data_IF_217269451143
#
_entry.id   IF_217269451143
#
_cell.length_a   1.000
_cell.length_b   1.000
_cell.length_c   1.000
_cell.angle_alpha   90.00
_cell.angle_beta   90.00
_cell.angle_gamma   90.00
#
_symmetry.space_group_name_H-M   'P 1'
#
loop_
_entity.id
_entity.type
_entity.pdbx_description
1 polymer ?
#
# COMPACT_ATOMS: atom_id res chain seq x y z
N UNK A 1 -17.54 -15.67 -18.29
CA UNK A 1 -16.98 -15.89 -17.84
C UNK A 1 -15.72 -16.56 -18.08
N UNK A 2 -14.65 -15.96 -18.86
CA UNK A 2 -13.74 -17.08 -19.07
C UNK A 2 -12.25 -16.10 -18.46
N UNK A 3 -12.24 -17.32 -17.81
CA UNK A 3 -11.18 -16.77 -17.38
C UNK A 3 -9.65 -16.80 -17.81
N UNK A 4 -8.66 -15.91 -18.48
CA UNK A 4 -7.37 -15.91 -19.31
C UNK A 4 -6.47 -16.17 -18.41
N UNK A 5 -5.50 -16.92 -17.99
CA UNK A 5 -4.44 -17.30 -17.66
C UNK A 5 -3.24 -16.92 -18.49
N UNK A 6 -2.88 -15.75 -17.63
CA UNK A 6 -1.60 -15.21 -18.24
C UNK A 6 -0.49 -15.54 -17.74
N UNK A 7 0.76 -16.40 -18.41
CA UNK A 7 1.88 -16.69 -18.21
C UNK A 7 3.02 -15.96 -18.58
N UNK A 8 3.45 -15.59 -17.31
CA UNK A 8 4.54 -14.02 -17.12
C UNK A 8 5.91 -14.83 -17.04
N UNK A 9 6.59 -14.84 -18.30
CA UNK A 9 7.89 -15.50 -18.14
C UNK A 9 8.86 -14.49 -17.33
N UNK A 10 9.26 -14.49 -16.33
CA UNK A 10 10.23 -13.12 -15.47
C UNK A 10 12.03 -13.68 -16.21
N UNK A 11 12.87 -13.59 -16.95
CA UNK A 11 13.81 -13.86 -16.82
C UNK A 11 14.85 -12.98 -16.21
N UNK A 12 15.23 -13.12 -15.12
CA UNK A 12 16.24 -12.14 -14.49
C UNK A 12 17.56 -12.77 -15.27
N UNK A 13 18.09 -11.88 -15.91
CA UNK A 13 19.76 -12.37 -15.97
C UNK A 13 21.09 -10.95 -15.07
N UNK A 14 20.97 -12.60 -14.39
CA UNK A 14 21.78 -12.21 -13.16
C UNK A 14 23.85 -12.35 -13.48
N UNK A 15 24.63 -11.62 -13.73
CA UNK A 15 25.79 -11.79 -13.77
C UNK A 15 26.78 -11.77 -12.81
N UNK A 16 26.39 -12.73 -12.52
CA UNK A 16 27.65 -13.80 -11.13
C UNK A 16 27.01 -15.08 -11.51
N UNK A 17 28.44 -15.62 -12.18
CA UNK A 17 28.51 -17.16 -11.85
C UNK A 17 29.28 -17.56 -10.72
N UNK A 18 29.09 -18.48 -9.94
CA UNK A 18 30.55 -19.90 -9.48
C UNK A 18 29.59 -20.86 -10.07
N UNK A 19 30.79 -21.02 -11.03
CA UNK A 19 30.32 -22.82 -11.00
C UNK A 19 29.95 -23.64 -9.72
N UNK A 20 29.06 -24.59 -9.82
CA UNK A 20 28.93 -26.43 -9.98
C UNK A 20 27.36 -25.93 -9.51
N UNK A 21 26.98 -27.22 -10.68
CA UNK A 21 25.48 -28.07 -10.15
C UNK A 21 24.79 -27.77 -11.02
N UNK A 22 24.51 -28.55 -12.06
CA UNK A 22 23.50 -28.95 -13.09
C UNK A 22 21.56 -29.10 -11.73
N UNK A 23 21.18 -28.42 -12.00
CA UNK A 23 19.63 -28.67 -11.33
C UNK A 23 18.51 -27.79 -12.24
N UNK A 24 17.91 -28.59 -12.61
CA UNK A 24 16.91 -27.72 -13.47
C UNK A 24 15.67 -27.69 -12.58
N UNK A 25 15.25 -26.62 -11.90
CA UNK A 25 14.16 -25.90 -11.36
C UNK A 25 13.08 -25.05 -11.64
N UNK A 26 12.72 -24.30 -12.68
CA UNK A 26 12.08 -23.15 -13.33
C UNK A 26 10.95 -23.14 -12.30
N UNK A 27 11.42 -22.70 -11.01
CA UNK A 27 10.35 -22.25 -10.08
C UNK A 27 9.17 -21.46 -10.87
N UNK A 28 8.00 -21.72 -11.60
CA UNK A 28 6.82 -20.98 -11.88
C UNK A 28 5.95 -20.38 -10.41
N UNK A 29 6.00 -19.14 -10.17
CA UNK A 29 5.18 -18.52 -9.18
C UNK A 29 4.02 -17.99 -9.84
N UNK A 30 2.87 -18.36 -9.90
CA UNK A 30 1.41 -18.12 -10.35
C UNK A 30 0.98 -17.54 -9.38
N UNK A 31 1.40 -15.74 -9.50
CA UNK A 31 0.49 -15.13 -9.10
C UNK A 31 -0.90 -14.28 -9.94
N UNK A 32 -1.76 -14.82 -8.90
CA UNK A 32 -3.26 -14.52 -9.60
C UNK A 32 -3.61 -13.34 -9.21
N UNK A 33 -3.40 -12.45 -10.05
CA UNK A 33 -3.84 -10.81 -9.88
C UNK A 33 -4.64 -10.39 -11.05
N UNK A 34 -5.81 -10.24 -10.55
CA UNK A 34 -7.06 -9.57 -11.46
C UNK A 34 -6.62 -8.20 -12.09
N UNK A 35 -5.81 -8.56 -13.44
CA UNK A 35 -5.14 -7.37 -14.18
C UNK A 35 -5.82 -6.58 -15.00
N UNK A 36 -6.48 -5.08 -15.02
CA UNK A 36 -7.30 -4.71 -15.70
C UNK A 36 -6.81 -4.47 -17.50
N UNK A 37 -7.52 -4.61 -18.18
CA UNK A 37 -6.71 -4.19 -19.56
C UNK A 37 -5.59 -3.52 -19.89
N UNK A 38 -5.57 -2.39 -19.24
CA UNK A 38 -4.42 -1.24 -19.70
C UNK A 38 -3.38 -1.96 -19.24
N UNK A 39 -2.88 -2.54 -18.21
CA UNK A 39 -2.08 -3.21 -17.17
C UNK A 39 -1.90 -4.45 -18.19
N UNK A 40 -2.39 -4.89 -18.66
CA UNK A 40 -2.25 -6.30 -19.87
C UNK A 40 -1.65 -5.48 -21.40
N UNK A 41 -1.98 -4.68 -21.17
CA UNK A 41 -1.37 -3.63 -22.70
C UNK A 41 -0.11 -3.46 -22.73
N UNK A 42 0.21 -2.65 -21.55
CA UNK A 42 1.62 -2.25 -21.15
C UNK A 42 2.68 -3.37 -20.65
N UNK A 43 1.95 -4.83 -20.32
CA UNK A 43 3.10 -5.84 -19.85
C UNK A 43 3.37 -6.55 -21.48
N UNK A 44 2.41 -6.53 -22.12
CA UNK A 44 2.80 -6.82 -23.58
C UNK A 44 3.69 -5.84 -24.06
N UNK A 45 3.62 -4.35 -24.56
CA UNK A 45 4.45 -3.36 -24.75
C UNK A 45 6.09 -3.91 -24.40
N UNK A 46 6.04 -4.08 -22.83
CA UNK A 46 7.17 -4.25 -21.95
C UNK A 46 8.08 -5.49 -22.24
N UNK A 47 7.09 -6.54 -22.27
CA UNK A 47 7.64 -8.08 -23.05
C UNK A 47 8.33 -7.60 -24.79
N UNK A 48 7.43 -7.00 -25.28
CA UNK A 48 7.97 -6.78 -27.13
C UNK A 48 9.31 -6.16 -26.49
N UNK A 49 9.41 -5.18 -25.70
CA UNK A 49 10.75 -4.14 -26.25
C UNK A 49 12.05 -5.02 -25.77
N UNK A 50 11.90 -5.87 -24.36
CA UNK A 50 12.59 -6.24 -23.81
C UNK A 50 13.34 -7.94 -24.62
N UNK A 51 12.09 -8.47 -25.25
CA UNK A 51 12.50 -9.79 -26.23
C UNK A 51 13.31 -8.58 -27.23
N UNK A 52 13.04 -7.59 -27.99
CA UNK A 52 13.99 -7.06 -29.24
C UNK A 52 15.38 -6.81 -28.88
N UNK A 53 15.15 -5.99 -27.39
CA UNK A 53 17.28 -5.56 -26.72
C UNK A 53 17.46 -6.82 -26.65
N UNK A 54 16.81 -8.17 -26.60
CA UNK A 54 17.69 -9.43 -26.05
C UNK A 54 18.21 -9.85 -27.26
N UNK A 55 17.13 -9.81 -28.47
CA UNK A 55 17.68 -10.19 -29.60
C UNK A 55 19.27 -9.63 -30.40
N UNK A 56 19.14 -7.96 -29.83
CA UNK A 56 19.85 -7.05 -30.49
C UNK A 56 21.67 -7.26 -29.93
N UNK A 57 21.70 -7.84 -28.35
CA UNK A 57 22.52 -8.30 -27.28
C UNK A 57 23.20 -9.40 -27.77
N UNK A 58 22.13 -10.25 -28.35
CA UNK A 58 22.57 -12.08 -28.86
C UNK A 58 23.22 -12.11 -29.97
N UNK A 59 22.95 -10.81 -30.83
CA UNK A 59 23.57 -10.64 -32.25
C UNK A 59 24.81 -10.15 -32.06
N UNK A 60 25.38 -9.08 -31.32
CA UNK A 60 26.43 -8.40 -30.89
C UNK A 60 27.48 -9.24 -29.81
N UNK A 61 26.74 -10.30 -29.53
CA UNK A 61 27.91 -11.12 -28.76
C UNK A 61 27.87 -12.52 -29.51
N UNK A 62 27.32 -12.60 -30.93
CA UNK A 62 27.72 -13.79 -31.33
C UNK A 62 28.79 -13.87 -31.89
N UNK A 63 29.88 -12.94 -32.05
CA UNK A 63 30.89 -12.50 -32.91
C UNK A 63 32.01 -12.88 -31.80
N UNK A 64 32.52 -13.29 -30.79
CA UNK A 64 33.40 -13.53 -29.96
C UNK A 64 33.66 -15.19 -28.66
N UNK A 65 32.62 -16.21 -29.48
CA UNK A 65 32.79 -17.32 -28.72
C UNK A 65 33.26 -18.22 -30.30
N UNK A 66 34.19 -17.81 -30.89
CA UNK A 66 35.04 -18.94 -31.42
C UNK A 66 36.25 -19.24 -30.76
N UNK A 67 36.17 -20.47 -29.97
CA UNK A 67 37.66 -21.12 -29.34
C UNK A 67 38.19 -21.26 -30.20
N UNK A 68 39.23 -20.88 -30.48
CA UNK A 68 40.69 -21.37 -31.24
C UNK A 68 41.64 -21.65 -30.25
N UNK A 69 41.36 -23.87 -30.59
CA UNK A 69 41.97 -24.58 -30.53
C UNK A 69 43.12 -24.92 -31.55
N UNK A 70 44.33 -24.49 -31.30
CA UNK A 70 45.59 -24.54 -32.05
C UNK A 70 45.52 -25.86 -33.49
N UNK A 71 45.65 -25.43 -34.25
CA UNK A 71 46.06 -26.60 -35.51
C UNK A 71 46.90 -25.59 -36.64
N UNK A 72 48.13 -25.01 -36.33
CA UNK A 72 48.81 -25.02 -37.29
C UNK A 72 48.70 -25.88 -39.11
N UNK A 73 48.21 -24.73 -39.69
CA UNK A 73 48.39 -24.86 -41.04
C UNK A 73 48.23 -23.85 -41.97
N UNK A 74 50.06 -23.68 -42.20
CA UNK A 74 50.15 -22.59 -43.20
C UNK A 74 49.80 -22.87 -44.87
N UNK A 75 48.68 -22.04 -45.18
CA UNK A 75 48.23 -21.50 -46.53
C UNK A 75 48.75 -20.21 -46.89
N UNK A 76 49.74 -20.29 -47.59
CA UNK A 76 50.24 -19.62 -48.77
C UNK A 76 49.49 -19.29 -49.96
N UNK A 77 48.39 -18.29 -49.76
CA UNK A 77 47.27 -17.48 -50.54
C UNK A 77 47.66 -16.15 -50.95
N UNK A 78 48.11 -15.90 -52.46
CA UNK A 78 48.68 -15.22 -53.26
C UNK A 78 47.12 -14.36 -53.20
N UNK A 79 47.84 -12.59 -52.50
CA UNK A 79 46.64 -11.91 -52.36
C UNK A 79 47.18 -11.12 -53.97
N UNK A 80 46.36 -11.37 -54.52
CA UNK A 80 45.51 -10.77 -55.86
C UNK A 80 45.31 -9.52 -55.58
N UNK A 81 45.96 -8.59 -56.02
CA UNK A 81 45.06 -6.74 -55.75
C UNK A 81 44.11 -6.75 -57.24
N UNK A 82 43.17 -6.35 -56.50
CA UNK A 82 41.73 -6.65 -57.33
C UNK A 82 40.98 -5.55 -56.48
N UNK A 83 40.91 -4.39 -57.63
CA UNK A 83 39.69 -3.22 -57.26
C UNK A 83 40.06 -2.89 -56.20
N UNK A 84 40.01 -1.25 -55.88
CA UNK A 84 39.01 -0.38 -55.18
C UNK A 84 37.98 0.02 -55.52
N UNK A 85 36.99 -0.91 -54.43
CA UNK A 85 35.84 -0.09 -54.41
C UNK A 85 35.42 0.08 -53.58
N UNK A 86 35.18 1.79 -53.48
CA UNK A 86 34.64 2.54 -52.90
C UNK A 86 33.21 2.28 -51.81
N UNK A 87 33.26 0.89 -51.11
CA UNK A 87 31.81 0.91 -50.37
C UNK A 87 32.33 0.56 -49.01
N UNK A 88 33.24 1.15 -48.36
CA UNK A 88 33.65 1.53 -47.00
C UNK A 88 32.40 3.19 -46.43
N UNK A 89 31.92 3.69 -47.34
CA UNK A 89 31.09 4.51 -46.64
C UNK A 89 29.70 4.35 -46.43
N UNK A 90 29.24 3.09 -46.92
CA UNK A 90 27.41 2.60 -46.27
C UNK A 90 27.58 1.77 -45.38
N UNK A 91 28.62 1.13 -45.22
CA UNK A 91 28.73 0.48 -43.30
C UNK A 91 28.46 1.51 -42.51
N UNK A 92 29.21 2.31 -42.75
CA UNK A 92 29.71 3.45 -41.53
C UNK A 92 28.36 3.82 -41.11
N UNK A 93 27.28 4.31 -41.82
CA UNK A 93 25.97 5.00 -42.17
C UNK A 93 25.50 3.98 -41.52
N UNK A 94 25.19 2.67 -41.67
CA UNK A 94 24.30 1.74 -41.30
C UNK A 94 24.48 1.35 -40.38
N UNK A 95 25.80 1.65 -39.65
CA UNK A 95 26.18 1.36 -38.13
C UNK A 95 25.86 2.18 -37.37
N UNK A 96 26.07 3.54 -37.97
CA UNK A 96 25.17 4.80 -37.22
C UNK A 96 23.94 4.96 -37.06
N UNK A 97 23.07 4.48 -37.95
CA UNK A 97 21.83 4.54 -37.89
C UNK A 97 21.27 3.46 -37.03
N UNK A 98 21.66 2.22 -37.11
CA UNK A 98 21.50 1.21 -35.94
C UNK A 98 21.90 1.58 -34.54
N UNK A 99 22.99 2.44 -34.44
CA UNK A 99 23.01 3.20 -32.97
C UNK A 99 22.09 3.65 -32.87
N UNK A 100 21.83 4.69 -33.15
CA UNK A 100 20.53 5.95 -32.95
C UNK A 100 19.27 5.10 -32.56
N UNK A 101 18.90 4.01 -33.63
CA UNK A 101 17.87 3.28 -33.02
C UNK A 101 17.89 2.71 -31.93
N UNK A 102 18.82 2.22 -31.85
CA UNK A 102 19.09 1.30 -30.64
C UNK A 102 19.16 2.17 -29.43
N UNK A 103 19.21 3.31 -29.54
CA UNK A 103 19.31 4.95 -28.10
C UNK A 103 18.18 5.24 -27.77
N UNK A 104 17.08 5.18 -28.94
CA UNK A 104 15.56 5.94 -29.70
C UNK A 104 15.02 4.67 -28.51
N UNK A 105 15.54 3.43 -28.90
CA UNK A 105 14.33 2.38 -27.71
C UNK A 105 14.79 2.18 -26.68
N UNK A 106 15.92 2.62 -26.46
CA UNK A 106 16.67 2.54 -24.86
C UNK A 106 15.77 3.88 -23.94
N UNK A 107 15.92 4.45 -24.86
CA UNK A 107 15.09 6.03 -24.36
C UNK A 107 13.46 5.79 -23.59
N UNK A 108 13.21 5.17 -24.72
CA UNK A 108 11.80 4.52 -24.97
C UNK A 108 11.29 3.31 -23.79
N UNK A 109 12.04 2.41 -23.30
CA UNK A 109 12.22 1.89 -22.28
C UNK A 109 12.24 2.75 -21.13
N UNK A 110 13.30 2.98 -20.76
CA UNK A 110 13.73 4.42 -19.50
C UNK A 110 12.39 4.79 -19.62
N UNK A 111 11.29 5.39 -20.40
CA UNK A 111 10.11 5.98 -19.81
C UNK A 111 9.41 5.35 -19.74
N UNK A 112 8.99 4.10 -19.84
CA UNK A 112 8.05 2.61 -19.87
C UNK A 112 8.51 2.46 -18.74
N UNK A 113 9.24 1.74 -17.94
CA UNK A 113 9.87 1.51 -16.63
C UNK A 113 9.42 3.03 -15.80
N UNK A 114 10.08 3.93 -15.94
CA UNK A 114 9.99 5.45 -14.98
C UNK A 114 8.11 5.20 -15.01
N UNK A 115 7.39 5.26 -15.92
CA UNK A 115 5.94 5.19 -15.61
C UNK A 115 5.38 3.81 -14.91
N UNK A 116 6.10 2.71 -15.30
CA UNK A 116 5.75 1.38 -14.77
C UNK A 116 5.96 1.59 -12.95
N UNK A 117 7.44 2.03 -12.65
CA UNK A 117 7.36 2.19 -11.16
C UNK A 117 6.70 3.13 -10.11
N UNK A 118 5.85 4.36 -11.09
CA UNK A 118 5.38 5.72 -10.40
C UNK A 118 3.72 4.81 -10.28
N UNK A 119 3.38 3.96 -11.31
CA UNK A 119 1.97 3.69 -11.09
C UNK A 119 2.06 1.78 -9.91
N UNK A 120 3.25 1.71 -9.95
CA UNK A 120 3.41 0.49 -8.90
C UNK A 120 4.03 1.35 -7.56
N UNK A 121 4.30 2.72 -7.25
CA UNK A 121 3.76 3.19 -6.23
C UNK A 121 2.90 3.83 -5.73
N UNK A 122 2.22 4.27 -6.66
CA UNK A 122 0.44 5.06 -6.22
C UNK A 122 0.14 3.51 -5.82
N UNK A 123 0.22 2.60 -6.42
CA UNK A 123 -1.02 1.45 -6.28
C UNK A 123 -0.52 1.23 -4.39
N UNK A 124 0.79 1.20 -4.24
CA UNK A 124 1.31 0.40 -2.79
C UNK A 124 1.12 1.58 -1.81
N UNK A 125 1.17 2.69 -2.26
CA UNK A 125 0.62 3.89 -1.48
C UNK A 125 -1.13 4.24 -1.07
N UNK A 126 -1.34 3.47 -2.23
CA UNK A 126 -3.06 3.40 -2.06
C UNK A 126 -3.58 2.53 -1.07
N UNK A 127 -2.95 1.14 -1.33
CA UNK A 127 -3.01 0.16 -0.52
C UNK A 127 -2.53 0.00 1.25
N UNK A 128 -1.61 0.65 1.01
CA UNK A 128 -1.16 1.45 2.63
C UNK A 128 -2.27 2.26 3.52
N UNK A 129 -2.42 3.14 2.79
CA UNK A 129 -3.69 4.48 2.74
C UNK A 129 -4.95 3.22 3.29
N UNK A 130 -5.25 2.19 2.72
CA UNK A 130 -6.56 1.73 2.81
C UNK A 130 -6.03 0.69 4.38
N UNK A 131 -5.56 0.10 4.81
CA UNK A 131 -4.82 -1.02 5.57
C UNK A 131 -4.85 -0.50 6.60
N UNK A 132 -4.25 1.33 6.72
CA UNK A 132 -4.24 2.37 7.64
C UNK A 132 -5.39 2.20 8.14
N UNK A 133 -6.22 2.96 7.49
CA UNK A 133 -7.99 3.55 7.52
C UNK A 133 -8.79 1.65 8.02
N UNK A 134 -8.60 0.84 7.59
CA UNK A 134 -9.49 -0.17 8.40
C UNK A 134 -8.49 -0.48 9.85
N UNK A 135 -7.01 -0.28 9.57
CA UNK A 135 -6.91 -0.79 11.36
C UNK A 135 -7.35 0.36 12.08
N UNK A 136 -7.27 1.78 12.01
CA UNK A 136 -8.18 2.55 12.13
C UNK A 136 -9.92 2.61 13.03
N UNK A 137 -10.43 2.15 11.69
CA UNK A 137 -11.49 2.03 12.02
C UNK A 137 -11.89 0.46 13.05
N UNK A 138 -11.35 -0.39 12.91
CA UNK A 138 -10.96 -1.74 13.74
C UNK A 138 -10.91 -1.28 14.92
N UNK A 139 -9.86 -0.24 15.29
CA UNK A 139 -9.41 0.19 17.10
C UNK A 139 -10.72 0.74 17.57
N UNK A 140 -11.20 1.85 16.43
CA UNK A 140 -12.32 2.67 17.18
C UNK A 140 -13.36 1.86 17.64
N UNK A 141 -13.98 0.25 16.82
CA UNK A 141 -14.90 -0.53 17.13
C UNK A 141 -14.81 -1.17 18.32
N UNK A 142 -13.19 -1.36 18.37
CA UNK A 142 -12.60 -2.41 19.70
C UNK A 142 -12.90 -1.26 20.76
N UNK A 143 -12.37 -0.01 21.14
CA UNK A 143 -13.09 1.15 22.26
C UNK A 143 -14.40 0.71 22.61
N UNK A 144 -15.43 0.77 21.81
CA UNK A 144 -16.69 0.54 21.67
C UNK A 144 -17.27 -0.60 22.10
N UNK A 145 -16.84 -1.55 21.65
CA UNK A 145 -17.35 -3.12 22.10
C UNK A 145 -16.62 -3.41 23.31
N UNK A 146 -15.90 -3.13 23.52
CA UNK A 146 -15.07 -2.89 24.86
C UNK A 146 -15.96 -2.24 25.81
N UNK A 147 -16.91 -1.20 25.83
CA UNK A 147 -17.48 -0.08 26.51
C UNK A 147 -19.19 -0.76 26.54
N UNK A 148 -19.20 -1.20 25.72
CA UNK A 148 -20.75 -2.51 25.68
C UNK A 148 -20.83 -3.44 26.49
N UNK A 149 -19.93 -3.64 26.99
CA UNK A 149 -19.51 -4.76 28.33
C UNK A 149 -20.11 -4.44 29.57
N UNK A 150 -19.93 -3.14 29.58
CA UNK A 150 -20.63 -2.76 30.91
C UNK A 150 -22.15 -2.19 30.88
N UNK A 151 -22.95 -2.30 29.77
CA UNK A 151 -24.02 -1.87 29.69
C UNK A 151 -24.85 -2.35 31.42
N UNK A 152 -25.65 -1.68 32.03
CA UNK A 152 -25.80 -1.97 33.06
C UNK A 152 -25.57 -2.11 34.10
N UNK A 153 -24.15 -2.02 33.91
CA UNK A 153 -23.67 -1.57 35.79
C UNK A 153 -23.92 -0.22 36.41
N UNK A 154 -23.94 -0.15 37.59
CA UNK A 154 -23.95 1.18 38.23
C UNK A 154 -23.85 2.33 38.06
N UNK A 155 -24.45 3.68 38.41
CA UNK A 155 -23.99 5.29 38.08
C UNK A 155 -23.31 5.26 39.39
N UNK A 156 -22.01 6.35 39.54
CA UNK A 156 -21.94 6.34 41.20
C UNK A 156 -21.05 8.23 40.65
N UNK A 157 -21.69 8.79 41.45
CA UNK A 157 -21.10 10.13 41.43
C UNK A 157 -19.66 9.90 41.85
N UNK A 158 -18.76 10.69 40.82
CA UNK A 158 -17.21 10.23 41.29
C UNK A 158 -16.34 9.07 41.80
N UNK A 159 -17.54 8.39 40.64
CA UNK A 159 -16.95 6.90 40.58
C UNK A 159 -15.98 6.67 39.24
N UNK A 160 -15.23 5.52 39.62
CA UNK A 160 -14.18 5.61 38.29
C UNK A 160 -14.18 3.54 37.89
N UNK A 161 -15.16 3.24 38.71
CA UNK A 161 -15.07 1.64 38.56
C UNK A 161 -16.00 1.36 37.54
N UNK A 162 -15.60 0.84 36.45
CA UNK A 162 -16.14 0.32 35.51
C UNK A 162 -17.20 -0.79 35.71
N UNK A 163 -17.04 -1.72 36.84
CA UNK A 163 -18.21 -2.69 37.06
C UNK A 163 -19.26 -2.22 38.71
N UNK A 164 -17.86 -1.14 39.42
CA UNK A 164 -18.54 -1.03 40.59
C UNK A 164 -19.60 0.06 41.26
N UNK A 165 -19.23 1.18 39.55
CA UNK A 165 -19.51 2.44 39.57
C UNK A 165 -18.82 3.17 39.09
N UNK A 166 -19.62 3.94 38.06
CA UNK A 166 -18.51 5.37 37.45
C UNK A 166 -19.65 6.35 37.06
N UNK A 167 -19.39 7.82 37.09
CA UNK A 167 -19.87 8.99 36.31
C UNK A 167 -19.04 8.86 34.80
N UNK A 168 -20.80 9.77 34.44
CA UNK A 168 -20.45 9.85 32.55
C UNK A 168 -18.99 9.86 32.02
N UNK A 169 -18.16 11.27 32.56
CA UNK A 169 -16.83 11.27 32.91
C UNK A 169 -15.61 10.26 33.64
N UNK A 170 -15.81 9.10 34.34
CA UNK A 170 -15.25 8.17 35.01
C UNK A 170 -15.40 7.09 34.22
N UNK A 171 -16.22 7.16 33.69
CA UNK A 171 -16.71 5.86 32.64
C UNK A 171 -15.91 6.23 31.35
N UNK A 172 -15.96 7.22 30.72
CA UNK A 172 -14.81 7.13 29.63
C UNK A 172 -13.53 7.46 29.59
N UNK A 173 -13.16 7.97 30.67
CA UNK A 173 -11.92 8.00 31.50
C UNK A 173 -11.33 6.55 31.67
N UNK A 174 -12.29 5.49 32.42
CA UNK A 174 -11.67 4.18 32.71
C UNK A 174 -11.91 3.80 31.29
N UNK A 175 -12.82 3.42 30.12
CA UNK A 175 -12.45 3.06 29.19
C UNK A 175 -11.34 3.16 28.12
N UNK A 176 -11.01 4.45 27.95
CA UNK A 176 -10.04 5.13 27.01
C UNK A 176 -8.81 4.17 27.37
N UNK A 177 -8.42 4.41 29.15
CA UNK A 177 -7.04 3.97 29.70
C UNK A 177 -7.03 2.70 29.23
N UNK A 178 -7.51 1.74 29.22
CA UNK A 178 -7.65 0.19 29.00
C UNK A 178 -6.99 0.54 27.09
N UNK A 179 -7.25 1.77 26.14
CA UNK A 179 -6.42 1.20 25.02
C UNK A 179 -5.34 2.16 25.20
N UNK A 180 -5.05 2.19 26.65
CA UNK A 180 -3.69 3.81 26.61
C UNK A 180 -3.61 5.33 26.25
N UNK A 181 -5.17 5.54 26.34
CA UNK A 181 -5.56 6.91 26.46
C UNK A 181 -5.19 7.68 27.70
N UNK A 182 -5.00 8.40 28.30
CA UNK A 182 -5.66 9.47 29.43
C UNK A 182 -6.06 10.38 29.11
N UNK A 183 -7.44 10.38 29.99
CA UNK A 183 -8.64 11.24 29.62
C UNK A 183 -8.57 12.36 31.04
N UNK A 184 -8.82 13.38 31.08
CA UNK A 184 -9.18 14.44 32.40
C UNK A 184 -10.25 13.56 32.96
N UNK A 185 -10.76 13.82 34.01
CA UNK A 185 -11.32 13.32 35.39
C UNK A 185 -13.07 14.15 34.81
N UNK A 186 -13.23 15.25 34.60
CA UNK A 186 -14.56 15.74 34.23
C UNK A 186 -14.74 15.92 32.77
N UNK A 187 -15.90 16.31 32.57
CA UNK A 187 -16.12 16.40 31.50
C UNK A 187 -15.99 17.61 30.56
N UNK A 188 -15.51 18.63 30.96
CA UNK A 188 -15.65 19.72 30.96
C UNK A 188 -14.10 20.01 30.31
N UNK A 189 -13.36 19.13 31.07
CA UNK A 189 -11.71 19.08 30.97
C UNK A 189 -11.46 18.21 29.70
N UNK A 190 -12.27 16.92 29.74
CA UNK A 190 -12.57 15.73 28.61
C UNK A 190 -12.54 16.56 27.10
N UNK A 191 -13.32 17.50 27.43
CA UNK A 191 -14.23 18.38 25.81
C UNK A 191 -13.04 19.32 25.47
N UNK A 192 -12.13 20.20 26.75
CA UNK A 192 -11.35 20.93 26.35
C UNK A 192 -10.03 20.53 26.00
N UNK A 193 -9.74 18.90 26.09
CA UNK A 193 -8.29 18.54 25.85
C UNK A 193 -8.73 17.93 24.38
N UNK A 194 -9.48 17.53 24.63
CA UNK A 194 -10.20 16.48 22.69
C UNK A 194 -10.27 17.41 21.36
N UNK A 195 -9.60 16.27 20.05
CA UNK A 195 -9.41 17.18 19.55
C UNK A 195 -10.83 18.00 19.24
N UNK A 196 -11.57 18.58 18.50
CA UNK A 196 -12.97 18.97 18.01
C UNK A 196 -13.11 18.59 16.80
N UNK A 197 -14.60 17.98 16.46
CA UNK A 197 -15.37 17.70 15.49
C UNK A 197 -16.34 18.14 14.95
N UNK A 198 -16.84 18.75 13.69
CA UNK A 198 -18.01 19.39 13.76
C UNK A 198 -18.74 17.58 13.76
N UNK A 199 -20.54 18.20 14.22
CA UNK A 199 -21.33 16.89 14.79
C UNK A 199 -21.61 16.11 13.25
N UNK A 200 -21.37 16.70 12.28
CA UNK A 200 -21.36 16.24 10.70
C UNK A 200 -20.42 15.29 10.45
N UNK A 201 -19.07 15.27 11.17
CA UNK A 201 -18.39 14.19 11.39
C UNK A 201 -17.96 13.27 12.07
N UNK A 202 -18.85 12.93 12.62
CA UNK A 202 -18.83 12.17 14.11
C UNK A 202 -18.70 10.76 13.66
N UNK A 203 -17.96 10.04 14.23
CA UNK A 203 -17.38 8.41 13.84
C UNK A 203 -17.45 7.85 15.04
N UNK A 204 -17.89 6.92 15.19
CA UNK A 204 -17.57 5.64 15.98
C UNK A 204 -16.45 5.62 16.76
N UNK A 205 -16.71 5.91 18.68
CA UNK A 205 -15.58 6.05 19.49
C UNK A 205 -15.39 7.50 19.56
N UNK A 206 -15.78 8.82 18.87
CA UNK A 206 -16.10 9.87 19.48
C UNK A 206 -16.67 10.17 20.61
N UNK A 207 -16.43 11.13 21.35
CA UNK A 207 -17.04 11.33 22.55
C UNK A 207 -18.19 12.71 22.22
N UNK A 208 -19.34 12.44 22.98
CA UNK A 208 -20.72 13.96 22.56
C UNK A 208 -20.83 14.11 23.75
N UNK A 209 -20.39 15.74 24.22
CA UNK A 209 -21.17 16.61 25.14
C UNK A 209 -21.75 16.92 24.79
N UNK A 210 -22.59 17.38 26.52
CA UNK A 210 -24.06 17.92 26.66
C UNK A 210 -23.74 19.10 27.86
N UNK A 211 -24.37 20.09 27.59
CA UNK A 211 -24.85 21.12 28.38
C UNK A 211 -23.84 21.85 28.43
N UNK A 212 -24.41 23.79 28.60
CA UNK A 212 -23.94 25.00 27.82
C UNK A 212 -21.99 25.34 28.53
N UNK A 213 -21.81 24.29 29.69
CA UNK A 213 -21.06 24.19 30.68
C UNK A 213 -20.43 22.43 30.67
N UNK A 214 -20.41 21.78 29.77
CA UNK A 214 -20.32 20.55 29.89
C UNK A 214 -20.47 19.95 30.55
N UNK A 215 -21.14 19.36 31.33
CA UNK A 215 -21.52 18.64 32.49
C UNK A 215 -22.03 16.84 32.16
N UNK A 216 -22.04 16.45 31.06
CA UNK A 216 -22.29 15.09 30.57
C UNK A 216 -21.52 14.73 29.13
N UNK A 217 -21.17 13.36 29.13
CA UNK A 217 -20.25 12.84 28.19
C UNK A 217 -21.06 11.64 27.75
N UNK A 218 -20.86 11.23 26.07
CA UNK A 218 -21.00 9.81 26.25
C UNK A 218 -20.11 9.74 25.16
N UNK A 219 -20.32 8.12 24.99
CA UNK A 219 -19.25 7.14 23.80
C UNK A 219 -20.29 7.53 22.42
N UNK A 220 -20.09 7.42 21.51
CA UNK A 220 -20.43 7.76 20.04
C UNK A 220 -20.62 5.86 20.14
N UNK A 221 -21.76 5.14 19.46
CA UNK A 221 -21.51 3.59 18.87
C UNK A 221 -21.09 3.25 17.60
N UNK A 222 -22.20 4.81 16.77
CA UNK A 222 -22.74 4.64 15.28
C UNK A 222 -24.01 4.58 15.82
N UNK A 223 -25.14 4.68 14.26
CA UNK A 223 -26.24 4.20 14.84
C UNK A 223 -27.33 4.93 15.61
N UNK A 224 -26.91 6.58 15.39
CA UNK A 224 -27.26 7.69 15.99
C UNK A 224 -27.42 7.40 17.74
N UNK A 225 -26.51 5.81 18.25
CA UNK A 225 -26.47 6.23 19.64
C UNK A 225 -25.13 6.45 20.42
N UNK A 226 -25.71 6.67 21.72
CA UNK A 226 -24.21 6.80 22.61
C UNK A 226 -24.32 5.35 23.49
N UNK A 227 -23.34 5.33 24.48
CA UNK A 227 -23.33 5.04 25.53
C UNK A 227 -22.74 5.38 26.29
N UNK A 228 -23.18 5.36 27.57
CA UNK A 228 -23.01 6.21 28.77
C UNK A 228 -23.44 6.00 29.97
N UNK A 229 -22.70 6.49 31.26
CA UNK A 229 -23.18 6.33 32.72
C UNK A 229 -24.26 7.60 33.13
N UNK A 230 -25.46 7.20 33.18
CA UNK A 230 -26.33 8.30 32.76
C UNK A 230 -26.91 8.80 33.98
N UNK A 231 -27.76 8.13 34.94
CA UNK A 231 -27.96 8.31 36.75
C UNK A 231 -28.19 7.41 37.40
N UNK A 232 -28.21 7.40 38.54
CA UNK A 232 -28.34 6.49 39.11
C UNK A 232 -29.02 5.64 39.83
N UNK A 233 -30.11 5.96 38.76
CA UNK A 233 -31.44 5.31 38.59
C UNK A 233 -31.04 4.14 37.32
N UNK A 234 -30.75 4.38 36.32
CA UNK A 234 -30.08 4.11 35.02
C UNK A 234 -29.17 2.97 35.15
N UNK A 235 -28.15 3.92 35.96
CA UNK A 235 -26.56 2.97 35.10
C UNK A 235 -26.52 3.35 33.98
N UNK A 236 -25.58 2.67 33.20
CA UNK A 236 -24.67 2.73 32.07
C UNK A 236 -25.47 2.07 31.30
N UNK A 237 -25.98 3.14 29.85
CA UNK A 237 -27.04 2.59 29.52
C UNK A 237 -26.61 3.25 28.02
N UNK A 238 -27.04 2.34 26.81
CA UNK A 238 -27.20 3.31 25.48
C UNK A 238 -28.32 4.07 25.35
N UNK A 239 -28.08 5.16 24.80
CA UNK A 239 -29.45 6.05 24.61
C UNK A 239 -29.15 6.65 23.59
N UNK A 240 -30.10 7.29 22.71
CA UNK A 240 -30.05 8.14 21.36
C UNK A 240 -28.62 9.11 21.22
N UNK A 241 -28.02 9.83 20.68
CA UNK A 241 -27.04 10.43 20.56
C UNK A 241 -27.88 12.30 20.64
N UNK A 242 -28.74 12.27 20.38
CA UNK A 242 -29.87 13.42 20.49
C UNK A 242 -30.60 13.64 21.46
N UNK A 243 -30.74 12.59 22.22
CA UNK A 243 -31.75 13.13 23.56
C UNK A 243 -31.28 14.11 24.87
N UNK A 244 -30.41 14.62 24.42
CA UNK A 244 -30.07 16.20 25.05
C UNK A 244 -29.32 16.66 23.69
N UNK A 245 -29.95 17.56 23.20
CA UNK A 245 -28.66 18.73 22.07
C UNK A 245 -27.41 18.67 22.19
N UNK A 246 -26.49 18.07 21.52
CA UNK A 246 -24.93 17.80 21.35
C UNK A 246 -24.98 19.27 21.44
N UNK A 247 -23.36 19.82 22.92
CA UNK A 247 -22.91 21.01 22.99
C UNK A 247 -21.67 20.76 21.89
N UNK A 248 -21.24 19.80 21.62
CA UNK A 248 -19.65 19.36 21.07
C UNK A 248 -19.26 18.26 20.56
N UNK A 249 -18.55 17.74 19.79
CA UNK A 249 -18.21 16.37 19.58
C UNK A 249 -16.33 16.72 19.88
N UNK A 250 -16.01 15.68 20.65
CA UNK A 250 -13.96 15.40 19.92
C UNK A 250 -13.81 14.00 20.24
N UNK A 251 -12.70 14.03 19.61
CA UNK A 251 -11.85 12.90 19.68
C UNK A 251 -10.73 12.78 20.59
N UNK A 252 -10.27 11.37 20.69
CA UNK A 252 -8.96 11.39 21.48
C UNK A 252 -8.26 10.47 20.05
N UNK A 253 -8.70 9.41 19.89
CA UNK A 253 -8.33 9.01 18.67
C UNK A 253 -7.85 9.87 17.59
N UNK A 254 -6.72 8.87 16.88
CA UNK A 254 -5.95 9.38 15.60
C UNK A 254 -6.78 8.28 14.32
#
# INVERSE_FOLDING_TARGET
KTGISVITYATVCSTEMPVSGFGTDIGIFLMRTRMNKKEISMIKKIAAVMLSVCMSTAMAAGVQAADFTSGEETLEGTFTDGSKDDQTGDISEIANDIVAQAEEKAQEYQKLKEEADRVAAKKAAEERARKAEEERVAHRQEIVDFAMQFEGNPYVYGGTSLTNGADCSGFMMSVFKEFGYELPRVAAAQYESSQKKELSDIEVGDLVFYGSNIYHVGLYIGDEKIIHASTSASGIKVSDYDFETPSGVGTYLK
#
